data_IF_145194533326
#
_entry.id   IF_145194533326
#
_cell.length_a   1.000
_cell.length_b   1.000
_cell.length_c   1.000
_cell.angle_alpha   90.00
_cell.angle_beta   90.00
_cell.angle_gamma   90.00
#
_symmetry.space_group_name_H-M   'P 1'
#
loop_
_entity.id
_entity.type
_entity.pdbx_description
1 polymer ?
#
# COMPACT_ATOMS: atom_id res chain seq x y z
N UNK A 1 -20.86 2.17 8.34
CA UNK A 1 -20.12 3.29 7.24
C UNK A 1 -19.05 2.74 6.78
N UNK A 2 -18.19 2.90 5.64
CA UNK A 2 -16.88 2.60 6.11
C UNK A 2 -16.78 4.01 5.13
N UNK A 3 -15.66 4.53 5.57
CA UNK A 3 -14.69 5.69 4.50
C UNK A 3 -13.32 5.14 4.39
N UNK A 4 -12.97 4.73 3.30
CA UNK A 4 -12.04 4.19 2.92
C UNK A 4 -10.52 5.80 2.53
N UNK A 5 -9.51 5.28 2.14
CA UNK A 5 -8.21 6.28 1.61
C UNK A 5 -8.91 7.56 2.42
N UNK A 6 -8.84 8.05 3.85
CA UNK A 6 -9.45 9.72 4.14
C UNK A 6 -8.37 9.95 4.38
N UNK A 7 -7.31 10.46 3.85
CA UNK A 7 -5.83 11.03 3.93
C UNK A 7 -6.03 12.45 3.89
N UNK A 8 -6.85 12.99 3.31
CA UNK A 8 -6.65 14.25 3.16
C UNK A 8 -7.38 15.15 4.28
N UNK A 9 -7.07 15.78 5.13
CA UNK A 9 -7.78 16.77 6.04
C UNK A 9 -8.20 17.74 5.37
N UNK A 10 -7.64 18.53 4.58
CA UNK A 10 -8.55 19.40 3.87
C UNK A 10 -9.92 19.23 3.38
N UNK A 11 -9.83 18.24 2.81
CA UNK A 11 -11.26 17.47 2.24
C UNK A 11 -12.43 17.47 3.21
N UNK A 12 -12.34 16.95 4.49
CA UNK A 12 -12.96 16.76 5.71
C UNK A 12 -13.08 18.08 6.35
N UNK A 13 -11.89 19.01 6.51
CA UNK A 13 -12.34 19.75 7.37
C UNK A 13 -11.64 21.09 6.86
N UNK A 14 -11.93 21.61 5.85
CA UNK A 14 -11.77 22.92 4.99
C UNK A 14 -13.07 22.86 4.75
N UNK A 15 -13.14 24.51 5.55
CA UNK A 15 -14.21 25.31 4.74
C UNK A 15 -14.09 26.31 3.80
N UNK A 16 -15.24 26.02 2.52
CA UNK A 16 -15.36 26.65 1.09
C UNK A 16 -15.04 28.17 1.68
N UNK A 17 -13.59 28.34 0.87
CA UNK A 17 -13.33 29.93 0.82
C UNK A 17 -13.74 30.46 -0.65
N UNK A 18 -15.07 30.25 -0.44
CA UNK A 18 -16.14 31.00 -1.99
C UNK A 18 -16.80 31.52 -1.07
N UNK A 19 -17.47 32.83 -1.60
CA UNK A 19 -18.21 33.75 -0.95
C UNK A 19 -19.40 33.74 -1.24
N UNK A 20 -19.90 32.25 -1.61
CA UNK A 20 -21.45 31.78 -0.95
C UNK A 20 -21.58 30.75 -0.65
N UNK A 21 -22.34 30.89 0.53
CA UNK A 21 -22.80 30.19 1.94
C UNK A 21 -21.91 28.72 2.35
N UNK A 22 -21.90 28.91 3.61
CA UNK A 22 -22.36 28.23 5.22
C UNK A 22 -22.04 26.68 4.46
N UNK A 23 -20.75 26.51 3.87
CA UNK A 23 -20.15 25.15 3.78
C UNK A 23 -20.14 24.73 5.40
N UNK A 24 -20.25 23.89 6.05
CA UNK A 24 -20.03 22.91 7.17
C UNK A 24 -18.73 21.93 6.89
N UNK A 25 -17.74 21.84 7.22
CA UNK A 25 -17.24 20.69 7.50
C UNK A 25 -17.40 19.20 6.69
N UNK A 26 -17.26 19.00 5.72
CA UNK A 26 -17.11 17.38 5.38
C UNK A 26 -17.66 16.35 6.62
N UNK A 27 -16.63 16.68 7.70
CA UNK A 27 -16.70 15.71 9.10
C UNK A 27 -17.71 15.76 9.86
N UNK A 28 -18.75 16.91 9.88
CA UNK A 28 -19.71 17.21 10.91
C UNK A 28 -21.00 16.47 9.94
N UNK A 29 -20.49 15.85 8.81
CA UNK A 29 -22.07 15.08 8.21
C UNK A 29 -21.83 13.88 8.68
N UNK A 30 -20.15 13.36 9.20
CA UNK A 30 -20.26 12.10 9.48
C UNK A 30 -21.57 11.54 10.43
N UNK A 31 -22.49 10.75 10.76
CA UNK A 31 -23.27 10.43 11.56
C UNK A 31 -22.78 9.82 12.67
N UNK A 32 -23.52 10.72 14.59
CA UNK A 32 -23.03 10.48 14.99
C UNK A 32 -24.64 9.57 16.19
N UNK A 33 -24.04 8.74 16.33
CA UNK A 33 -25.37 7.57 16.54
C UNK A 33 -24.46 6.17 17.43
N UNK A 34 -25.67 5.52 18.55
CA UNK A 34 -25.17 4.64 19.20
C UNK A 34 -25.14 3.49 18.49
N UNK A 35 -25.99 3.26 17.52
CA UNK A 35 -27.02 2.60 16.80
C UNK A 35 -25.66 1.88 15.37
N UNK A 36 -24.44 2.17 15.33
CA UNK A 36 -24.12 2.10 14.12
C UNK A 36 -22.05 2.62 14.68
N UNK A 37 -21.35 2.01 13.95
CA UNK A 37 -20.05 2.34 13.79
C UNK A 37 -19.64 2.47 12.33
N UNK A 38 -18.64 3.83 12.41
CA UNK A 38 -17.93 4.07 11.04
C UNK A 38 -16.50 3.47 11.09
N UNK A 39 -15.82 2.65 10.39
CA UNK A 39 -14.80 1.85 9.89
C UNK A 39 -14.02 3.23 8.75
N UNK A 40 -12.90 3.93 9.47
CA UNK A 40 -11.68 4.77 8.40
C UNK A 40 -10.72 3.81 8.32
N UNK A 41 -10.00 4.20 6.97
CA UNK A 41 -8.71 3.75 6.60
C UNK A 41 -7.84 5.08 6.35
N UNK A 42 -7.07 5.41 6.85
CA UNK A 42 -6.28 6.34 6.58
C UNK A 42 -5.41 6.22 7.02
N UNK A 43 -4.14 6.99 6.01
CA UNK A 43 -2.56 6.77 5.89
C UNK A 43 -1.84 7.73 6.69
N UNK A 44 -2.84 9.12 7.13
CA UNK A 44 -2.61 10.28 8.65
C UNK A 44 -3.15 10.18 10.08
N UNK A 45 -2.21 9.31 10.65
CA UNK A 45 -2.31 9.35 11.94
C UNK A 45 -3.14 10.78 12.95
N UNK A 46 -2.67 11.50 12.10
CA UNK A 46 -3.33 12.83 13.05
C UNK A 46 -4.97 13.00 12.22
N UNK A 47 -5.26 12.54 11.21
CA UNK A 47 -6.47 12.96 10.66
C UNK A 47 -7.33 11.81 11.50
N UNK A 48 -6.98 10.77 11.82
CA UNK A 48 -7.27 9.63 12.65
C UNK A 48 -7.82 10.02 14.12
N UNK A 49 -6.63 10.61 14.52
CA UNK A 49 -6.94 11.02 15.94
C UNK A 49 -7.96 12.53 15.73
N UNK A 50 -7.76 13.26 14.86
CA UNK A 50 -9.06 13.78 15.33
C UNK A 50 -10.64 13.75 14.67
N UNK A 51 -10.67 12.63 13.75
CA UNK A 51 -11.89 11.94 13.80
C UNK A 51 -12.86 10.94 14.28
N UNK A 52 -11.79 10.37 15.69
CA UNK A 52 -12.09 9.47 16.41
C UNK A 52 -12.01 10.13 17.96
N UNK A 53 -11.67 11.22 18.15
CA UNK A 53 -10.94 11.95 19.42
C UNK A 53 -10.51 10.80 20.32
N UNK A 54 -9.92 9.95 20.22
CA UNK A 54 -9.43 9.09 21.26
C UNK A 54 -8.30 8.01 20.84
N UNK A 55 -7.23 8.10 20.95
CA UNK A 55 -6.49 6.93 20.55
C UNK A 55 -6.25 5.24 20.71
N UNK A 56 -7.18 4.89 21.69
CA UNK A 56 -7.73 3.46 21.79
C UNK A 56 -8.68 3.17 20.67
N UNK A 57 -9.07 4.09 19.82
CA UNK A 57 -10.23 3.49 18.81
C UNK A 57 -8.97 3.59 17.42
N UNK A 58 -7.70 4.08 17.10
CA UNK A 58 -6.60 3.82 16.11
C UNK A 58 -6.08 2.35 16.45
N UNK A 59 -6.49 1.86 15.30
CA UNK A 59 -5.46 0.45 15.04
C UNK A 59 -4.66 0.89 14.22
N UNK A 60 -3.28 0.83 14.39
CA UNK A 60 -2.02 1.02 13.80
C UNK A 60 -2.03 -0.25 13.07
N UNK A 61 -1.46 -0.36 11.55
CA UNK A 61 -1.34 -1.28 11.03
C UNK A 61 0.55 -1.56 10.75
N UNK A 62 0.61 -1.89 11.52
CA UNK A 62 2.44 -2.29 11.29
C UNK A 62 2.83 -3.33 9.71
N UNK A 63 3.93 -3.03 9.91
CA UNK A 63 4.43 -4.03 8.56
C UNK A 63 4.14 -5.46 8.81
N UNK A 64 4.08 -6.21 7.87
CA UNK A 64 3.67 -7.56 7.98
C UNK A 64 5.10 -8.35 8.25
N UNK A 65 4.80 -9.40 9.37
CA UNK A 65 6.02 -10.29 10.19
C UNK A 65 6.76 -11.33 8.58
N UNK A 66 7.85 -11.56 9.05
CA UNK A 66 8.07 -12.15 8.11
C UNK A 66 7.07 -14.16 7.99
N UNK A 67 7.07 -14.47 9.04
CA UNK A 67 6.06 -15.73 8.87
C UNK A 67 4.40 -15.26 7.91
N UNK A 68 3.95 -14.45 8.25
CA UNK A 68 2.70 -13.91 7.25
C UNK A 68 3.55 -13.37 5.63
N UNK A 69 4.68 -12.89 5.21
CA UNK A 69 4.78 -12.79 3.94
C UNK A 69 5.22 -13.45 3.55
N UNK A 70 5.98 -14.59 4.25
CA UNK A 70 5.65 -16.29 3.44
C UNK A 70 4.53 -17.12 2.81
N UNK A 71 4.01 -16.94 3.82
CA UNK A 71 2.47 -17.37 3.55
C UNK A 71 1.73 -16.68 2.76
N UNK A 72 2.16 -15.48 2.29
CA UNK A 72 1.09 -14.83 1.65
C UNK A 72 1.80 -14.77 0.16
N UNK A 73 3.28 -14.80 -0.20
CA UNK A 73 4.15 -15.54 -1.33
C UNK A 73 3.82 -16.83 -1.18
N UNK A 74 3.76 -17.53 -0.09
CA UNK A 74 3.26 -19.03 -0.73
C UNK A 74 1.93 -19.16 -1.35
N UNK A 75 0.97 -18.45 -0.70
CA UNK A 75 -0.06 -18.82 -1.34
C UNK A 75 -0.61 -18.03 -2.12
N UNK A 76 0.33 -17.26 -3.04
CA UNK A 76 0.16 -16.00 -3.88
C UNK A 76 1.08 -16.96 -5.22
N UNK A 77 1.75 -17.76 -5.29
CA UNK A 77 2.53 -18.70 -6.07
C UNK A 77 1.76 -19.83 -6.26
N UNK A 78 0.91 -20.69 -5.38
CA UNK A 78 0.57 -21.79 -5.63
C UNK A 78 1.65 -22.92 -5.51
N UNK A 79 2.26 -22.77 -5.36
CA UNK A 79 3.62 -23.96 -5.01
C UNK A 79 4.66 -23.85 -3.86
N UNK A 80 5.07 -25.51 -3.71
CA UNK A 80 5.84 -25.35 -3.21
C UNK A 80 7.33 -24.51 -2.93
N UNK A 81 7.94 -23.60 -2.70
CA UNK A 81 9.10 -22.68 -2.89
C UNK A 81 10.19 -23.67 -2.29
N UNK A 82 11.35 -22.76 -2.67
CA UNK A 82 12.67 -23.32 -1.97
C UNK A 82 12.77 -22.22 -0.62
N UNK A 83 12.87 -23.15 0.64
CA UNK A 83 12.52 -22.24 1.79
C UNK A 83 13.62 -20.83 1.81
N UNK A 84 14.79 -20.84 1.45
CA UNK A 84 15.99 -19.91 1.06
C UNK A 84 15.53 -18.83 0.51
N UNK A 85 14.88 -19.24 -0.79
CA UNK A 85 14.69 -18.36 -1.77
C UNK A 85 13.65 -17.48 -1.70
N UNK A 86 12.60 -18.28 -1.22
CA UNK A 86 11.28 -17.44 -0.26
C UNK A 86 11.79 -16.36 0.37
N UNK A 87 12.26 -16.75 1.44
CA UNK A 87 13.10 -15.86 2.54
C UNK A 87 13.77 -14.80 1.92
N UNK A 88 14.63 -14.56 1.21
CA UNK A 88 15.58 -13.98 0.27
C UNK A 88 14.41 -13.00 -0.86
N UNK A 89 13.79 -13.79 -1.02
CA UNK A 89 12.85 -12.44 -2.23
C UNK A 89 11.55 -11.81 -0.78
N UNK A 90 11.22 -12.40 0.05
CA UNK A 90 10.46 -11.25 0.98
C UNK A 90 10.92 -10.43 1.85
N UNK A 91 12.43 -10.51 2.24
CA UNK A 91 13.33 -9.97 2.83
C UNK A 91 13.78 -8.17 1.55
N UNK A 92 13.72 -9.22 0.44
CA UNK A 92 14.51 -8.51 -0.47
C UNK A 92 12.70 -6.88 -1.24
N UNK A 93 11.97 -7.59 -0.91
CA UNK A 93 10.89 -6.53 -1.56
C UNK A 93 10.29 -5.80 0.08
N UNK A 94 10.88 -6.18 1.20
CA UNK A 94 10.93 -5.07 2.57
C UNK A 94 9.97 -5.63 3.40
N UNK A 95 9.38 -6.95 2.67
CA UNK A 95 7.93 -7.58 3.42
C UNK A 95 6.70 -6.64 3.11
N UNK A 96 7.00 -5.94 1.97
CA UNK A 96 5.72 -4.92 1.58
C UNK A 96 4.70 -5.94 1.15
N UNK A 97 3.47 -6.01 1.42
CA UNK A 97 2.92 -7.34 1.13
C UNK A 97 2.06 -7.01 0.16
N UNK A 98 1.85 -5.76 -0.74
CA UNK A 98 1.33 -5.33 -2.85
C UNK A 98 3.16 -6.05 -2.93
N UNK A 99 3.86 -5.99 -3.07
CA UNK A 99 5.05 -5.76 -3.47
C UNK A 99 5.08 -7.74 -3.85
N UNK A 100 4.97 -8.16 -2.48
CA UNK A 100 5.17 -9.78 -2.32
C UNK A 100 3.93 -10.01 -3.34
N UNK A 101 2.99 -9.59 -3.28
CA UNK A 101 1.69 -10.39 -4.47
C UNK A 101 2.29 -9.65 -6.17
N UNK A 102 2.72 -8.57 -6.30
CA UNK A 102 2.58 -8.41 -7.71
C UNK A 102 4.11 -9.34 -8.31
N UNK A 103 5.10 -9.34 -7.30
CA UNK A 103 6.14 -10.53 -7.67
C UNK A 103 5.79 -11.46 -7.95
N UNK A 104 4.41 -12.08 -7.24
CA UNK A 104 3.92 -13.54 -7.46
C UNK A 104 3.53 -13.82 -8.48
N UNK A 105 2.61 -12.59 -8.56
CA UNK A 105 1.75 -12.29 -9.98
C UNK A 105 3.08 -12.18 -11.31
N UNK A 106 3.81 -11.87 -11.13
CA UNK A 106 5.05 -11.37 -12.65
C UNK A 106 5.40 -12.94 -12.75
N UNK A 107 6.07 -13.04 -11.30
CA UNK A 107 6.34 -15.29 -12.00
C UNK A 107 5.54 -16.28 -12.38
N UNK A 108 4.27 -15.77 -11.90
CA UNK A 108 3.31 -16.70 -12.23
C UNK A 108 2.84 -16.42 -14.02
N UNK A 109 2.58 -15.28 -14.01
CA UNK A 109 2.03 -14.69 -15.59
C UNK A 109 3.37 -15.16 -16.78
N UNK A 110 4.70 -14.96 -16.21
CA UNK A 110 5.72 -15.31 -16.91
C UNK A 110 6.25 -16.90 -16.85
N UNK A 111 5.60 -17.84 -16.29
CA UNK A 111 5.91 -19.35 -16.11
C UNK A 111 6.07 -19.69 -16.95
N UNK A 112 6.97 -20.71 -18.01
CA UNK A 112 8.12 -21.19 -16.97
C UNK A 112 9.32 -20.33 -17.36
N UNK A 113 9.29 -19.13 -18.14
CA UNK A 113 10.38 -18.37 -18.50
C UNK A 113 10.62 -17.56 -17.35
N UNK A 114 10.03 -17.00 -15.91
CA UNK A 114 10.07 -16.34 -15.05
C UNK A 114 10.11 -17.94 -13.87
N UNK A 115 10.83 -17.34 -12.84
CA UNK A 115 10.90 -18.52 -11.76
C UNK A 115 11.60 -17.31 -10.02
N UNK A 116 11.00 -17.70 -8.92
CA UNK A 116 11.31 -17.03 -7.57
C UNK A 116 13.06 -16.66 -7.92
N UNK A 117 14.00 -17.24 -8.05
CA UNK A 117 15.40 -17.16 -8.03
C UNK A 117 15.72 -16.08 -9.44
N UNK A 118 15.09 -16.65 -10.24
CA UNK A 118 15.54 -15.56 -11.79
C UNK A 118 14.97 -14.17 -11.35
N UNK A 119 13.56 -14.11 -10.65
CA UNK A 119 13.24 -12.51 -10.31
C UNK A 119 14.16 -12.02 -9.28
N UNK A 120 14.34 -12.75 -8.21
CA UNK A 120 15.40 -12.48 -7.20
C UNK A 120 16.63 -11.84 -7.65
N UNK A 121 17.52 -12.50 -8.39
CA UNK A 121 18.20 -12.24 -9.10
C UNK A 121 18.42 -10.83 -10.07
N UNK A 122 17.15 -10.76 -11.08
CA UNK A 122 17.06 -9.51 -11.51
C UNK A 122 16.32 -8.53 -10.85
N UNK A 123 15.96 -8.43 -9.63
CA UNK A 123 15.26 -7.71 -9.03
C UNK A 123 16.94 -6.94 -7.84
N UNK A 124 17.54 -7.86 -8.00
CA UNK A 124 18.93 -7.11 -7.21
C UNK A 124 19.81 -6.72 -7.92
N UNK A 125 19.81 -7.09 -9.58
CA UNK A 125 20.84 -6.63 -10.42
C UNK A 125 21.06 -4.94 -11.02
N UNK A 126 19.65 -4.11 -10.80
CA UNK A 126 19.93 -2.81 -10.74
C UNK A 126 18.87 -2.39 -10.44
N UNK A 127 18.44 -1.31 -9.69
CA UNK A 127 17.37 -0.62 -9.27
C UNK A 127 16.54 0.02 -10.18
N UNK A 128 16.82 0.50 -11.60
CA UNK A 128 16.13 0.58 -13.05
C UNK A 128 15.33 -0.73 -13.08
N UNK A 129 15.50 -1.89 -13.25
CA UNK A 129 14.68 -3.40 -13.42
C UNK A 129 14.21 -3.69 -12.22
N UNK A 130 14.08 -3.29 -10.53
CA UNK A 130 13.50 -2.99 -9.38
C UNK A 130 12.19 -2.33 -9.89
N UNK A 131 12.08 -1.18 -10.22
CA UNK A 131 11.52 0.05 -11.01
C UNK A 131 10.58 -1.00 -11.80
N UNK A 132 11.39 -1.17 -12.77
CA UNK A 132 10.21 -2.15 -13.86
C UNK A 132 9.53 -3.47 -13.71
N UNK A 133 10.01 -4.16 -12.50
CA UNK A 133 9.68 -5.23 -12.10
C UNK A 133 8.40 -4.95 -11.39
N UNK A 134 8.51 -3.82 -10.41
CA UNK A 134 7.43 -3.53 -8.97
C UNK A 134 6.22 -2.88 -10.08
N UNK A 135 6.75 -2.55 -11.48
CA UNK A 135 5.64 -1.66 -12.13
C UNK A 135 4.59 -2.59 -12.88
N UNK A 136 4.62 -3.87 -12.89
CA UNK A 136 4.11 -4.92 -13.34
C UNK A 136 2.85 -5.30 -12.62
N UNK A 137 1.56 -4.67 -13.30
CA UNK A 137 0.10 -4.64 -13.01
C UNK A 137 -0.50 -5.22 -12.95
N UNK A 138 0.21 -6.85 -13.61
CA UNK A 138 -0.67 -7.92 -13.66
C UNK A 138 -2.38 -8.14 -14.05
N UNK A 139 -2.64 -7.22 -14.64
CA UNK A 139 -4.03 -6.85 -15.07
C UNK A 139 -5.28 -7.20 -13.79
N UNK A 140 -4.26 -6.81 -12.41
CA UNK A 140 -5.17 -6.99 -11.47
C UNK A 140 -6.81 -6.09 -11.72
N UNK A 141 -7.83 -6.56 -11.95
CA UNK A 141 -9.28 -6.11 -12.24
C UNK A 141 -9.60 -5.10 -11.10
N UNK A 142 -9.31 -5.71 -9.89
CA UNK A 142 -9.49 -4.36 -8.62
C UNK A 142 -8.82 -3.17 -8.42
N UNK A 143 -7.87 -3.14 -9.36
CA UNK A 143 -7.09 -1.89 -9.16
C UNK A 143 -7.94 -1.12 -10.04
N UNK A 144 -8.09 0.57 -9.99
CA UNK A 144 -8.58 1.41 -10.57
C UNK A 144 -7.81 1.73 -12.05
N UNK A 145 -7.68 1.23 -12.29
CA UNK A 145 -7.21 1.63 -13.89
C UNK A 145 -5.78 3.40 -14.28
N UNK A 146 -6.05 4.17 -12.92
CA UNK A 146 -5.61 5.04 -12.83
C UNK A 146 -4.47 5.49 -11.98
N UNK A 147 -4.54 4.26 -11.07
CA UNK A 147 -3.76 4.32 -9.90
C UNK A 147 -2.24 3.15 -10.48
N UNK A 148 -1.07 4.35 -10.83
CA UNK A 148 -0.22 4.08 -11.00
C UNK A 148 0.18 3.52 -9.66
N UNK A 149 1.56 2.71 -9.49
CA UNK A 149 2.55 2.46 -8.47
C UNK A 149 2.61 3.31 -7.79
N UNK A 150 1.47 3.45 -6.76
CA UNK A 150 1.71 4.69 -6.26
C UNK A 150 3.31 4.10 -4.91
N UNK A 151 3.27 3.13 -4.78
CA UNK A 151 4.19 2.40 -3.43
C UNK A 151 5.69 2.79 -4.60
N UNK A 152 5.98 2.65 -5.85
CA UNK A 152 7.21 2.56 -6.64
C UNK A 152 7.09 4.20 -6.54
N UNK A 153 6.05 5.04 -6.93
CA UNK A 153 6.19 6.64 -6.94
C UNK A 153 6.58 7.07 -5.47
N UNK A 154 6.19 6.50 -4.72
CA UNK A 154 6.81 7.14 -3.22
C UNK A 154 8.24 6.49 -3.17
N UNK A 155 8.53 5.56 -3.20
CA UNK A 155 10.05 5.21 -3.41
C UNK A 155 10.43 5.77 -3.91
N UNK A 156 10.54 6.01 -4.89
CA UNK A 156 11.62 7.05 -6.36
C UNK A 156 11.29 7.80 -5.98
N UNK A 157 10.17 8.90 -5.21
CA UNK A 157 9.99 10.10 -4.89
C UNK A 157 11.20 10.82 -3.67
N UNK A 158 11.19 9.72 -2.66
CA UNK A 158 11.70 9.34 -1.08
C UNK A 158 13.19 9.59 -1.55
N UNK A 159 13.17 8.56 -2.94
CA UNK A 159 14.82 8.41 -3.22
C UNK A 159 15.20 9.22 -3.72
N UNK A 160 14.99 9.72 -4.54
CA UNK A 160 15.35 11.25 -5.14
C UNK A 160 15.68 12.24 -4.14
N UNK A 161 14.46 12.57 -3.32
CA UNK A 161 15.00 13.19 -2.38
C UNK A 161 15.96 12.93 -1.22
N UNK A 162 16.62 11.99 -1.38
CA UNK A 162 17.30 11.66 -0.62
C UNK A 162 18.73 11.95 -1.03
N UNK A 163 18.64 11.35 -2.50
CA UNK A 163 20.05 12.07 -3.24
C UNK A 163 20.16 13.50 -4.01
N UNK A 164 19.04 14.29 -4.08
CA UNK A 164 18.97 15.38 -3.81
C UNK A 164 19.63 16.08 -2.95
N UNK A 165 19.98 15.45 -1.55
CA UNK A 165 20.52 16.05 -0.15
C UNK A 165 22.06 15.67 -0.21
N UNK A 166 22.71 15.55 -1.02
CA UNK A 166 24.25 14.70 -1.43
C UNK A 166 24.54 15.81 -2.50
#
# INVERSE_FOLDING_TARGET
>A
MILDSADDCDVLYRLSSGNEHNGRPLATYLPQSRNGSILITTRNSDLAFRLTGRRPNMIEIGPIVQTDALKLLGKKLGSLLDAAVAVDLVQALDFVPLAISQAAAYIQTRAPRSSPEKYLAEFRDSERKRGSLLEYDGGDLRRDGGASNAILTTWMISFDHIRSKR
#
